data_IF_062088178251
#
_entry.id   IF_062088178251
#
_cell.length_a   1.000
_cell.length_b   1.000
_cell.length_c   1.000
_cell.angle_alpha   90.00
_cell.angle_beta   90.00
_cell.angle_gamma   90.00
#
_symmetry.space_group_name_H-M   'P 1'
#
loop_
_entity.id
_entity.type
_entity.pdbx_description
1 polymer ?
#
# COMPACT_ATOMS: atom_id res chain seq x y z
N UNK A 1 -24.10 -0.95 -10.13
CA UNK A 1 -22.88 -0.68 -9.70
C UNK A 1 -22.40 -0.74 -8.45
N UNK A 2 -21.81 -1.48 -7.82
CA UNK A 2 -20.65 -1.81 -6.97
C UNK A 2 -20.01 -3.18 -6.36
N UNK A 3 -19.04 -3.66 -7.16
CA UNK A 3 -18.48 -4.72 -7.06
C UNK A 3 -16.89 -4.80 -6.23
N UNK A 4 -16.25 -3.68 -6.83
CA UNK A 4 -14.87 -3.96 -6.23
C UNK A 4 -14.38 -3.16 -5.38
N UNK A 5 -15.42 -2.36 -4.15
CA UNK A 5 -14.87 -1.69 -3.30
C UNK A 5 -15.13 -3.15 -2.03
N UNK A 6 -15.73 -4.14 -2.17
CA UNK A 6 -15.60 -5.59 -1.20
C UNK A 6 -14.40 -6.63 -1.56
N UNK A 7 -14.37 -6.82 -2.49
CA UNK A 7 -13.07 -7.75 -3.22
C UNK A 7 -11.75 -7.00 -2.21
N UNK A 8 -11.68 -5.77 -2.47
CA UNK A 8 -10.09 -4.94 -1.96
C UNK A 8 -10.08 -4.83 -0.25
N UNK A 9 -11.91 -4.14 0.39
CA UNK A 9 -11.74 -4.63 1.74
C UNK A 9 -10.99 -6.15 2.14
N UNK A 10 -11.78 -6.92 1.69
CA UNK A 10 -11.30 -8.34 2.35
C UNK A 10 -9.88 -8.42 1.35
N UNK A 11 -9.38 -8.09 0.31
CA UNK A 11 -7.87 -8.32 0.15
C UNK A 11 -6.76 -7.64 1.39
N UNK A 12 -7.34 -6.59 1.71
CA UNK A 12 -6.81 -5.70 2.71
C UNK A 12 -6.90 -6.10 3.65
N UNK A 13 -8.04 -6.73 4.57
CA UNK A 13 -8.30 -7.37 5.59
C UNK A 13 -7.56 -8.43 5.71
N UNK A 14 -6.95 -9.29 4.49
CA UNK A 14 -6.08 -10.94 5.18
C UNK A 14 -4.96 -10.41 4.95
N UNK A 15 -4.25 -8.80 4.15
CA UNK A 15 -2.69 -8.50 4.56
C UNK A 15 -2.47 -8.14 5.64
N UNK A 16 -3.75 -7.15 6.37
CA UNK A 16 -3.80 -6.68 7.93
C UNK A 16 -3.43 -7.58 9.18
N UNK A 17 -3.45 -9.13 8.57
CA UNK A 17 -3.56 -10.25 9.87
C UNK A 17 -1.72 -10.69 9.64
N UNK A 18 -0.77 -10.04 8.75
CA UNK A 18 0.61 -11.14 9.00
C UNK A 18 1.74 -10.06 9.74
N UNK A 19 1.65 -8.52 8.87
CA UNK A 19 2.34 -7.83 9.44
C UNK A 19 2.04 -6.39 9.01
N UNK A 20 0.91 -6.06 10.12
CA UNK A 20 -0.13 -5.26 9.96
C UNK A 20 0.62 -3.83 9.98
N UNK A 21 0.82 -2.95 9.02
CA UNK A 21 1.16 -1.89 9.01
C UNK A 21 0.03 -1.15 9.18
N UNK A 22 -0.70 0.01 10.27
CA UNK A 22 -1.33 1.05 10.52
C UNK A 22 -2.43 1.61 9.13
N UNK A 23 -3.58 1.08 9.37
CA UNK A 23 -4.46 1.67 8.31
C UNK A 23 -4.25 3.34 7.43
N UNK A 24 -3.77 4.05 8.36
CA UNK A 24 -3.40 5.29 7.98
C UNK A 24 -1.72 5.03 7.25
N UNK A 25 -1.22 4.55 7.56
CA UNK A 25 0.22 4.12 6.98
C UNK A 25 -0.31 3.41 5.82
N UNK A 26 -0.86 2.57 5.80
CA UNK A 26 -1.25 1.81 4.14
C UNK A 26 -1.95 2.95 3.20
N UNK A 27 -2.86 3.53 4.13
CA UNK A 27 -3.61 4.76 3.02
C UNK A 27 -2.60 5.89 2.38
N UNK A 28 -1.73 6.20 2.91
CA UNK A 28 -0.52 6.99 2.95
C UNK A 28 0.37 6.39 1.89
N UNK A 29 1.27 5.51 2.02
CA UNK A 29 1.92 4.67 0.72
C UNK A 29 1.19 4.57 -0.41
N UNK A 30 -0.49 4.24 -0.64
CA UNK A 30 -1.31 3.82 -1.49
C UNK A 30 -1.24 5.58 -2.43
N UNK A 31 -1.31 6.54 -1.74
CA UNK A 31 -1.67 7.77 -2.66
C UNK A 31 -0.34 8.39 -2.85
N UNK A 32 0.49 8.29 -2.05
CA UNK A 32 2.52 8.82 -2.77
C UNK A 32 2.75 7.70 -3.34
N UNK A 33 2.46 6.43 -3.76
CA UNK A 33 3.02 5.85 -5.11
C UNK A 33 2.28 5.70 -5.83
N UNK A 34 0.96 5.99 -5.96
CA UNK A 34 -0.19 6.47 -7.12
C UNK A 34 0.36 7.99 -7.32
N UNK A 35 1.14 8.72 -6.74
CA UNK A 35 1.74 10.34 -7.35
C UNK A 35 3.05 10.00 -8.17
N UNK A 36 3.77 8.75 -7.87
CA UNK A 36 4.89 8.17 -8.84
C UNK A 36 6.16 8.46 -7.94
N UNK A 37 5.57 8.36 -6.32
CA UNK A 37 7.08 8.43 -4.93
C UNK A 37 7.66 6.94 -4.76
N UNK A 38 8.95 7.09 -4.84
CA UNK A 38 9.52 5.63 -4.35
C UNK A 38 9.47 5.29 -3.01
N UNK A 39 9.63 4.06 -2.85
CA UNK A 39 9.58 3.82 -1.53
C UNK A 39 10.13 4.51 -0.49
N UNK A 40 11.09 4.65 -0.46
CA UNK A 40 12.31 5.53 0.25
C UNK A 40 11.81 6.66 0.60
N UNK A 41 11.17 7.53 -0.36
CA UNK A 41 10.45 9.11 -0.27
C UNK A 41 9.19 8.94 0.75
N UNK A 42 8.60 7.57 0.17
CA UNK A 42 7.19 7.39 1.29
C UNK A 42 7.58 7.37 2.58
N UNK A 43 8.66 6.29 2.53
CA UNK A 43 9.67 5.94 4.25
C UNK A 43 9.68 7.20 5.37
N UNK A 44 10.87 7.99 4.02
CA UNK A 44 11.25 9.61 4.78
C UNK A 44 9.73 10.28 5.56
N UNK A 45 9.06 10.13 4.81
CA UNK A 45 8.55 11.24 4.92
C UNK A 45 7.24 10.75 5.99
N UNK A 46 7.01 9.38 6.12
CA UNK A 46 6.02 8.39 7.10
C UNK A 46 6.89 8.67 8.36
N UNK A 47 8.20 8.70 8.16
CA UNK A 47 9.21 8.75 9.42
C UNK A 47 9.24 10.13 9.63
N UNK A 48 9.38 10.79 9.48
CA UNK A 48 9.07 12.62 9.53
C UNK A 48 8.15 12.58 10.41
N UNK A 49 6.64 12.25 9.83
CA UNK A 49 5.28 12.29 10.65
C UNK A 49 4.86 11.51 12.02
N UNK A 50 6.55 10.68 12.21
CA UNK A 50 6.21 9.61 13.27
C UNK A 50 5.14 8.73 13.14
N UNK A 51 4.51 8.28 12.29
CA UNK A 51 3.66 7.66 12.15
C UNK A 51 3.96 5.94 12.00
N UNK A 52 5.15 5.96 12.11
CA UNK A 52 5.48 4.52 11.63
C UNK A 52 6.62 3.81 12.40
N UNK A 53 6.49 2.74 12.70
CA UNK A 53 7.37 1.80 13.46
C UNK A 53 8.29 0.89 13.17
N UNK A 54 7.69 0.50 11.61
CA UNK A 54 8.24 -0.65 10.36
C UNK A 54 9.61 -0.16 10.02
N UNK A 55 10.24 -0.64 9.44
CA UNK A 55 11.48 -0.55 8.74
C UNK A 55 10.88 -0.53 7.39
N UNK A 56 12.11 0.32 6.38
CA UNK A 56 12.20 0.56 5.02
C UNK A 56 11.96 -0.52 4.38
N UNK A 57 12.18 -2.25 4.69
CA UNK A 57 12.24 -2.90 4.05
C UNK A 57 10.84 -3.81 4.05
N UNK A 58 9.95 -3.06 4.97
CA UNK A 58 8.57 -3.48 5.62
C UNK A 58 7.43 -2.80 4.54
N UNK A 59 7.87 -1.76 4.30
CA UNK A 59 7.16 -0.84 3.26
C UNK A 59 7.73 -1.49 1.75
N UNK A 60 8.85 -1.13 1.46
CA UNK A 60 9.33 -1.97 0.44
C UNK A 60 8.44 -3.21 -0.22
N UNK A 61 8.56 -4.13 0.44
CA UNK A 61 7.33 -5.75 0.65
C UNK A 61 6.69 -5.33 0.29
N UNK A 62 5.59 -4.71 1.41
CA UNK A 62 4.58 -3.98 1.06
C UNK A 62 3.85 -3.52 -0.03
N UNK A 63 4.86 -2.39 -0.80
CA UNK A 63 4.61 -2.00 -2.04
C UNK A 63 5.26 -2.84 -3.20
N UNK A 64 5.65 -4.01 -2.91
CA UNK A 64 6.15 -4.69 -4.09
C UNK A 64 5.09 -5.82 -4.12
N UNK A 65 4.61 -6.47 -3.44
CA UNK A 65 3.64 -7.69 -3.33
C UNK A 65 2.40 -7.20 -3.07
N UNK A 66 1.95 -5.99 -3.12
CA UNK A 66 1.01 -5.78 -3.06
C UNK A 66 0.30 -4.28 -3.54
N UNK A 67 1.01 -3.08 -3.61
CA UNK A 67 0.59 -1.76 -4.17
C UNK A 67 1.04 -2.15 -6.07
N UNK A 68 2.48 -2.63 -5.98
CA UNK A 68 2.71 -2.69 -7.61
C UNK A 68 2.09 -3.44 -8.37
N UNK A 69 1.35 -4.71 -7.89
CA UNK A 69 0.81 -5.66 -8.78
C UNK A 69 -0.52 -5.24 -8.69
N UNK A 70 -1.11 -4.66 -8.28
CA UNK A 70 -2.39 -4.05 -8.39
C UNK A 70 -2.63 -2.39 -9.20
N UNK A 71 -0.93 -1.67 -9.39
CA UNK A 71 -1.21 -0.67 -10.68
C UNK A 71 -1.11 -1.53 -11.94
N UNK A 72 0.11 -2.35 -11.94
CA UNK A 72 0.23 -3.18 -13.09
C UNK A 72 -0.95 -4.43 -13.94
N UNK A 73 -1.88 -4.23 -12.83
CA UNK A 73 -3.20 -5.06 -13.09
C UNK A 73 -4.17 -4.19 -13.36
N UNK A 74 -3.91 -2.66 -12.94
CA UNK A 74 -4.24 -1.90 -13.97
C UNK A 74 -4.53 -1.63 -14.96
N UNK A 75 -3.16 -1.36 -15.56
CA UNK A 75 -2.81 -1.27 -16.73
C UNK A 75 -2.65 -2.32 -17.75
N UNK A 76 -3.06 -3.60 -17.15
CA UNK A 76 -3.67 -4.69 -18.04
C UNK A 76 -4.72 -4.34 -18.74
N UNK A 77 -5.55 -3.51 -18.54
CA UNK A 77 -6.71 -3.87 -18.98
C UNK A 77 -7.77 -4.90 -18.46
N UNK A 78 -7.74 -5.93 -17.44
CA UNK A 78 -8.46 -6.69 -16.47
C UNK A 78 -9.41 -5.99 -16.14
N UNK A 79 -11.07 -5.99 -16.26
CA UNK A 79 -12.01 -5.51 -15.75
C UNK A 79 -12.52 -6.64 -15.53
#
# INVERSE_FOLDING_TARGET
MGRSRDKWSNMLRKVKNKEALPPVIIRAIWTRYSCGQTPEKIYEKLKEERQISASLETIETYIEKVVKPYFDKKESGEA
#
